data_IF_460282387098
#
_entry.id   IF_460282387098
#
_cell.length_a   1.000
_cell.length_b   1.000
_cell.length_c   1.000
_cell.angle_alpha   90.00
_cell.angle_beta   90.00
_cell.angle_gamma   90.00
#
_symmetry.space_group_name_H-M   'P 1'
#
loop_
_entity.id
_entity.type
_entity.pdbx_description
1 polymer ?
#
# COMPACT_ATOMS: atom_id res chain seq x y z
N UNK A 1 8.75 -21.65 7.16
CA UNK A 1 9.31 -20.60 6.50
C UNK A 1 8.87 -19.20 6.70
N UNK A 2 9.94 -18.64 6.79
CA UNK A 2 10.39 -16.94 7.28
C UNK A 2 10.00 -16.60 5.86
N UNK A 3 9.21 -15.30 5.74
CA UNK A 3 9.14 -14.38 4.63
C UNK A 3 9.51 -13.05 4.98
N UNK A 4 10.23 -12.43 4.03
CA UNK A 4 10.96 -11.06 4.50
C UNK A 4 10.55 -9.79 3.28
N UNK A 5 9.92 -9.09 3.45
CA UNK A 5 9.39 -8.16 2.37
C UNK A 5 9.89 -6.48 2.82
N UNK A 6 10.89 -6.30 2.16
CA UNK A 6 10.85 -4.80 2.13
C UNK A 6 9.95 -4.31 1.76
N UNK A 7 9.62 -3.06 2.83
CA UNK A 7 8.69 -1.80 2.52
C UNK A 7 9.12 -0.34 2.76
N UNK A 8 8.71 0.32 2.79
CA UNK A 8 8.96 1.72 3.22
C UNK A 8 7.63 2.67 3.55
N UNK A 9 7.20 2.49 4.82
CA UNK A 9 5.78 3.58 4.80
C UNK A 9 6.47 5.32 4.81
N UNK A 10 5.60 5.23 4.00
CA UNK A 10 5.67 7.10 3.61
C UNK A 10 4.64 8.15 4.16
N UNK A 11 4.34 8.69 5.16
CA UNK A 11 3.20 9.64 5.04
C UNK A 11 3.61 11.27 3.93
N UNK A 12 2.02 11.14 3.24
CA UNK A 12 1.88 11.57 2.92
C UNK A 12 2.08 13.00 3.23
N UNK A 13 1.89 13.52 4.33
CA UNK A 13 2.08 14.88 5.06
C UNK A 13 1.85 14.66 6.63
N UNK A 14 2.97 14.77 7.32
CA UNK A 14 3.06 14.72 8.90
C UNK A 14 3.62 15.70 9.28
N UNK A 15 5.26 15.39 9.59
CA UNK A 15 5.55 16.67 10.26
C UNK A 15 6.25 17.65 9.43
N UNK A 16 6.13 17.27 7.79
CA UNK A 16 6.81 18.20 6.67
C UNK A 16 6.10 18.33 5.74
N UNK A 17 6.22 19.00 5.25
CA UNK A 17 5.47 19.48 3.38
C UNK A 17 5.90 18.66 2.55
N UNK A 18 4.44 18.90 1.93
CA UNK A 18 4.50 18.17 0.63
C UNK A 18 5.64 18.00 -0.53
N UNK A 19 6.50 19.12 -0.27
CA UNK A 19 7.56 19.19 -1.40
C UNK A 19 8.52 18.62 -0.79
N UNK A 20 8.63 18.69 1.02
CA UNK A 20 9.54 17.51 1.64
C UNK A 20 9.48 15.98 1.11
N UNK A 21 8.00 15.44 0.94
CA UNK A 21 7.54 14.18 0.74
C UNK A 21 7.92 13.95 -0.57
N UNK A 22 7.57 14.38 -1.72
CA UNK A 22 8.08 14.36 -3.08
C UNK A 22 9.98 14.01 -3.09
N UNK A 23 10.66 14.89 -2.17
CA UNK A 23 11.97 14.75 -1.79
C UNK A 23 12.22 12.87 -1.34
N UNK A 24 11.61 12.90 -0.10
CA UNK A 24 11.53 11.71 0.57
C UNK A 24 11.10 10.36 -0.22
N UNK A 25 10.26 10.62 -1.00
CA UNK A 25 9.89 9.41 -1.74
C UNK A 25 10.73 9.08 -2.78
N UNK A 26 11.76 10.02 -3.73
CA UNK A 26 12.39 10.16 -4.97
C UNK A 26 13.72 9.40 -4.03
N UNK A 27 14.16 9.87 -2.94
CA UNK A 27 15.52 9.04 -2.38
C UNK A 27 15.08 7.76 -2.13
N UNK A 28 14.08 8.03 -1.46
CA UNK A 28 13.65 6.41 -0.83
C UNK A 28 13.53 5.05 -1.73
N UNK A 29 12.92 5.73 -3.06
CA UNK A 29 13.07 4.88 -4.55
C UNK A 29 14.58 4.82 -5.05
N UNK A 30 14.96 5.79 -5.17
CA UNK A 30 16.73 5.87 -5.87
C UNK A 30 16.66 4.82 -4.89
N UNK A 31 17.16 5.04 -3.53
CA UNK A 31 18.05 3.89 -3.06
C UNK A 31 17.96 2.42 -2.73
N UNK A 32 16.07 2.22 -3.27
CA UNK A 32 15.70 1.19 -3.36
C UNK A 32 16.31 0.29 -4.83
N UNK A 33 16.03 1.58 -5.77
CA UNK A 33 16.73 0.75 -7.21
C UNK A 33 18.69 0.68 -6.91
N UNK A 34 18.78 1.24 -6.53
CA UNK A 34 20.28 1.13 -5.97
C UNK A 34 20.64 -0.39 -5.45
N UNK A 35 19.94 -0.92 -4.21
CA UNK A 35 19.69 -1.77 -3.68
C UNK A 35 19.67 -3.29 -4.23
N UNK A 36 18.52 -2.49 -5.59
CA UNK A 36 17.97 -3.53 -6.42
C UNK A 36 18.99 -4.28 -7.59
N UNK A 37 19.69 -3.68 -7.80
CA UNK A 37 21.21 -3.78 -8.31
C UNK A 37 22.00 -4.21 -7.84
N UNK A 38 22.89 -3.92 -6.61
CA UNK A 38 23.69 -4.48 -5.29
C UNK A 38 23.21 -6.27 -5.03
N UNK A 39 21.66 -6.24 -4.78
CA UNK A 39 21.52 -7.65 -4.49
C UNK A 39 20.38 -8.17 -5.27
N UNK A 40 20.66 -9.06 -6.11
CA UNK A 40 19.94 -9.79 -7.09
C UNK A 40 18.64 -10.04 -6.85
N UNK A 41 18.55 -10.78 -5.04
CA UNK A 41 17.11 -11.67 -4.91
C UNK A 41 16.60 -10.65 -4.21
N UNK A 42 16.81 -8.89 -3.83
CA UNK A 42 16.04 -8.33 -2.93
C UNK A 42 15.00 -7.86 -3.85
N UNK A 43 13.62 -7.76 -2.82
CA UNK A 43 12.25 -7.47 -3.46
C UNK A 43 12.06 -6.55 -2.39
N UNK A 44 11.20 -5.49 -3.20
CA UNK A 44 10.19 -4.41 -2.39
C UNK A 44 9.02 -4.38 -2.66
N UNK A 45 7.99 -3.82 -1.69
CA UNK A 45 7.26 -3.35 -2.13
C UNK A 45 6.28 -1.94 -1.34
N UNK A 46 4.99 -1.16 -1.99
CA UNK A 46 4.76 0.05 -1.82
C UNK A 46 3.03 -0.05 -1.73
N UNK A 47 2.42 0.36 -0.96
CA UNK A 47 1.67 0.78 -0.72
C UNK A 47 0.80 1.88 -1.05
N UNK A 48 0.90 2.55 -1.56
CA UNK A 48 -0.04 3.77 -1.77
C UNK A 48 0.08 4.16 -3.34
N UNK A 49 -1.00 4.82 -3.99
CA UNK A 49 -0.83 5.00 -5.30
C UNK A 49 0.01 6.39 -5.52
N UNK A 50 -0.17 7.38 -4.46
CA UNK A 50 0.05 8.56 -4.52
C UNK A 50 1.74 8.78 -4.58
N UNK A 51 2.47 7.94 -3.85
CA UNK A 51 3.91 7.95 -4.21
C UNK A 51 4.28 8.03 -5.62
N UNK A 52 3.51 6.79 -6.61
CA UNK A 52 4.09 6.29 -7.60
C UNK A 52 3.55 7.78 -8.42
N UNK A 53 2.57 8.75 -8.39
CA UNK A 53 2.25 9.63 -9.04
C UNK A 53 3.12 10.74 -8.73
N UNK A 54 3.54 11.05 -7.59
CA UNK A 54 5.06 11.84 -7.59
C UNK A 54 6.27 11.75 -8.06
N UNK A 55 6.18 10.22 -8.76
CA UNK A 55 7.40 10.11 -9.46
C UNK A 55 7.10 9.77 -10.72
N UNK A 56 5.74 9.37 -11.22
CA UNK A 56 5.48 10.48 -12.49
C UNK A 56 5.53 11.63 -13.14
N UNK A 57 5.37 12.53 -11.73
CA UNK A 57 5.07 14.22 -12.19
C UNK A 57 6.65 14.71 -11.75
N UNK A 58 7.75 14.11 -11.19
CA UNK A 58 9.07 14.83 -10.60
C UNK A 58 9.91 13.88 -11.26
N UNK A 59 10.13 12.55 -11.23
CA UNK A 59 10.96 11.37 -12.03
C UNK A 59 10.66 10.69 -12.80
N UNK A 60 9.97 11.16 -14.18
CA UNK A 60 9.67 10.28 -15.05
C UNK A 60 10.94 8.84 -15.75
N UNK A 61 11.89 9.36 -15.47
CA UNK A 61 12.84 8.35 -16.03
C UNK A 61 13.10 6.90 -14.50
N UNK A 62 13.14 7.87 -13.56
CA UNK A 62 12.77 6.53 -12.14
C UNK A 62 11.55 5.63 -12.89
N UNK A 63 10.60 6.21 -12.88
CA UNK A 63 9.70 5.47 -13.55
C UNK A 63 9.53 4.57 -14.10
N UNK A 64 10.33 4.84 -15.52
CA UNK A 64 10.99 3.66 -16.26
C UNK A 64 11.76 2.19 -15.43
N UNK A 65 12.42 2.83 -14.57
CA UNK A 65 13.38 1.91 -14.08
C UNK A 65 12.14 1.23 -12.98
N UNK A 66 11.70 1.57 -12.15
CA UNK A 66 10.36 0.71 -11.30
C UNK A 66 9.53 0.09 -12.39
N UNK A 67 9.12 0.49 -13.58
CA UNK A 67 7.89 -0.28 -14.28
C UNK A 67 8.80 -1.50 -14.70
N UNK A 68 10.45 -1.51 -14.99
CA UNK A 68 11.01 -2.72 -15.54
C UNK A 68 11.17 -3.17 -13.83
N UNK A 69 11.54 -3.40 -12.80
CA UNK A 69 11.67 -3.70 -11.67
C UNK A 69 10.31 -4.64 -11.50
N UNK A 70 9.13 -3.93 -11.81
CA UNK A 70 7.65 -4.37 -11.49
C UNK A 70 7.37 -5.57 -12.83
N UNK A 71 8.11 -5.59 -14.02
CA UNK A 71 7.84 -6.65 -14.82
C UNK A 71 8.56 -7.70 -14.72
N UNK A 72 9.91 -7.78 -13.36
CA UNK A 72 10.85 -8.47 -12.94
C UNK A 72 10.32 -9.53 -12.22
N UNK A 73 8.99 -8.43 -11.19
CA UNK A 73 8.43 -9.29 -9.96
C UNK A 73 9.21 -8.93 -8.85
N UNK A 74 9.91 -7.74 -8.71
CA UNK A 74 11.32 -7.70 -7.70
C UNK A 74 10.70 -6.08 -7.32
N UNK A 75 9.94 -5.26 -7.87
CA UNK A 75 9.13 -4.33 -7.39
C UNK A 75 7.35 -4.95 -7.03
N UNK A 76 7.02 -5.04 -6.18
CA UNK A 76 5.59 -5.30 -5.46
C UNK A 76 4.89 -4.25 -5.58
N UNK A 77 3.90 -4.00 -6.15
CA UNK A 77 2.66 -2.49 -6.44
C UNK A 77 1.51 -3.66 -5.26
N UNK A 78 1.98 -3.01 -3.95
CA UNK A 78 1.07 -3.62 -2.87
C UNK A 78 -0.22 -2.71 -2.40
N UNK A 79 -0.07 -1.53 -3.49
CA UNK A 79 -1.09 -0.42 -3.32
C UNK A 79 -2.76 -0.70 -3.58
N UNK A 80 -4.01 -1.10 -3.05
CA UNK A 80 -4.91 -1.22 -3.76
C UNK A 80 -5.57 0.79 -3.21
N UNK A 81 -5.30 1.40 -2.57
CA UNK A 81 -5.67 2.67 -2.00
C UNK A 81 -4.64 3.82 -2.62
N UNK A 82 -5.14 4.76 -2.83
CA UNK A 82 -4.49 5.93 -3.27
C UNK A 82 -3.29 6.23 -2.55
N UNK A 83 -3.94 5.94 -1.11
CA UNK A 83 -3.58 6.75 0.50
C UNK A 83 -3.02 5.61 1.47
N UNK A 84 -2.78 5.68 2.18
CA UNK A 84 -2.80 4.75 3.48
C UNK A 84 -3.99 5.51 4.33
N UNK A 85 -4.92 5.50 4.45
CA UNK A 85 -6.29 6.74 5.04
C UNK A 85 -6.93 6.25 6.06
N UNK A 86 -7.10 7.05 6.90
CA UNK A 86 -8.01 6.98 7.92
C UNK A 86 -9.13 6.23 7.36
N UNK A 87 -9.82 5.65 8.84
CA UNK A 87 -10.87 4.35 8.16
C UNK A 87 -12.11 4.94 8.97
N UNK A 88 -12.15 6.27 9.54
CA UNK A 88 -13.15 6.18 11.12
C UNK A 88 -13.67 7.65 10.34
N UNK A 89 -13.16 8.51 9.81
CA UNK A 89 -13.46 9.61 9.55
C UNK A 89 -13.57 10.05 8.06
N UNK A 90 -13.44 9.48 7.17
CA UNK A 90 -14.01 9.31 5.35
C UNK A 90 -15.31 8.55 5.37
N UNK A 91 -16.06 9.55 4.58
CA UNK A 91 -17.63 8.48 3.94
C UNK A 91 -16.94 7.38 3.01
N UNK A 92 -17.70 6.92 3.22
CA UNK A 92 -18.20 4.73 2.71
C UNK A 92 -17.29 5.53 0.89
N UNK A 93 -18.09 6.27 0.50
CA UNK A 93 -17.59 6.82 -0.98
C UNK A 93 -16.40 7.36 -1.47
N UNK A 94 -15.91 8.41 0.06
CA UNK A 94 -14.58 8.41 -0.13
C UNK A 94 -13.67 7.17 -0.40
N UNK A 95 -13.98 6.01 0.89
CA UNK A 95 -12.99 4.91 0.86
C UNK A 95 -13.20 4.57 -0.41
N UNK A 96 -14.32 4.34 -1.42
CA UNK A 96 -14.34 3.83 -2.45
C UNK A 96 -13.83 4.39 -3.42
N UNK A 97 -13.76 5.55 -3.85
CA UNK A 97 -12.71 6.49 -4.43
C UNK A 97 -11.56 5.87 -4.02
N UNK A 98 -11.10 6.05 -3.20
CA UNK A 98 -9.54 5.73 -3.25
C UNK A 98 -9.44 4.37 -3.65
N UNK A 99 -9.91 3.22 -3.26
CA UNK A 99 -9.84 1.98 -3.95
C UNK A 99 -9.91 2.31 -5.90
N UNK A 100 -10.97 2.66 -6.56
CA UNK A 100 -11.50 3.07 -7.83
C UNK A 100 -10.66 3.57 -8.72
N UNK A 101 -10.02 4.53 -7.94
CA UNK A 101 -8.50 5.52 -8.85
C UNK A 101 -7.43 4.82 -8.83
N UNK A 102 -7.27 4.48 -7.49
CA UNK A 102 -6.22 3.45 -7.50
C UNK A 102 -6.08 2.07 -8.57
N UNK A 103 -7.06 1.41 -9.14
CA UNK A 103 -7.32 0.57 -9.53
C UNK A 103 -7.42 0.89 -11.28
N UNK A 104 -7.52 1.94 -11.45
CA UNK A 104 -7.23 3.00 -12.78
C UNK A 104 -6.24 3.03 -13.02
N UNK A 105 -5.58 3.46 -12.08
CA UNK A 105 -4.30 4.67 -12.39
C UNK A 105 -3.00 3.50 -12.54
N UNK A 106 -3.06 2.27 -11.35
CA UNK A 106 -1.88 1.53 -11.64
C UNK A 106 -1.34 0.90 -12.59
N UNK A 107 -2.56 0.07 -13.36
CA UNK A 107 -2.27 -1.23 -13.98
C UNK A 107 -1.97 -0.05 -15.65
N UNK A 108 -2.45 1.12 -15.73
CA UNK A 108 -1.87 1.96 -16.76
C UNK A 108 -0.91 2.44 -16.65
N UNK A 109 -0.28 2.94 -15.64
CA UNK A 109 0.98 3.73 -14.91
C UNK A 109 1.87 2.11 -15.41
N UNK A 110 1.92 1.53 -14.39
CA UNK A 110 3.00 0.31 -14.64
C UNK A 110 2.88 -0.62 -15.37
N UNK A 111 1.53 -1.11 -15.88
CA UNK A 111 1.15 -2.63 -16.01
C UNK A 111 0.95 -3.38 -15.06
N UNK A 112 0.78 -3.26 -13.69
CA UNK A 112 0.60 -3.69 -12.85
C UNK A 112 -0.55 -4.63 -12.29
N UNK A 113 -0.62 -6.03 -11.74
CA UNK A 113 -1.85 -6.72 -11.27
C UNK A 113 -2.97 -6.22 -10.31
N UNK A 114 -3.86 -6.58 -10.46
CA UNK A 114 -5.09 -5.89 -9.19
C UNK A 114 -4.39 -6.34 -8.35
N UNK A 115 -3.99 -5.42 -7.30
CA UNK A 115 -4.09 -5.48 -5.60
C UNK A 115 -4.91 -6.52 -4.95
N UNK A 116 -4.73 -7.53 -4.19
CA UNK A 116 -5.59 -8.27 -3.13
C UNK A 116 -5.55 -8.06 -2.09
N UNK A 117 -4.46 -7.21 -1.51
CA UNK A 117 -4.06 -7.21 -0.65
C UNK A 117 -4.45 -5.36 -0.29
N UNK A 118 -5.32 -4.91 0.95
CA UNK A 118 -5.23 -3.64 1.42
C UNK A 118 -4.09 -3.47 2.86
N UNK A 119 -2.79 -2.54 2.45
CA UNK A 119 -1.87 -2.33 3.54
C UNK A 119 -2.03 -0.99 4.33
N UNK A 120 -2.57 -1.71 5.84
CA UNK A 120 -3.14 0.02 6.58
C UNK A 120 -2.12 -0.01 7.61
N UNK A 121 -0.47 -0.30 8.03
CA UNK A 121 -0.19 -0.54 9.22
C UNK A 121 -0.09 0.82 10.11
N UNK A 122 -0.67 1.71 9.42
CA UNK A 122 -0.36 3.25 10.60
C UNK A 122 -1.88 3.67 10.67
N UNK A 123 -3.28 3.22 10.10
CA UNK A 123 -4.17 3.31 10.61
C UNK A 123 -4.54 3.48 11.80
N UNK A 124 -5.32 4.35 12.57
CA UNK A 124 -5.69 4.54 13.50
C UNK A 124 -7.50 4.08 14.06
N UNK A 125 -6.94 2.62 13.93
CA UNK A 125 -8.64 1.61 14.16
C UNK A 125 -9.02 1.72 12.75
N UNK A 126 -10.08 0.85 12.90
CA UNK A 126 -11.01 0.33 11.66
C UNK A 126 -12.31 0.09 12.08
N UNK A 127 -13.59 0.89 10.86
CA UNK A 127 -14.41 1.06 11.20
C UNK A 127 -15.14 -0.58 10.88
N UNK A 128 -15.86 -0.97 11.13
CA UNK A 128 -16.54 -2.40 11.04
C UNK A 128 -17.51 -3.11 9.73
N UNK A 129 -17.61 -2.11 9.23
CA UNK A 129 -17.69 -2.14 8.00
C UNK A 129 -16.53 -2.67 6.97
N UNK A 130 -15.19 -1.93 7.19
CA UNK A 130 -14.30 -2.89 6.36
C UNK A 130 -14.22 -3.31 5.24
N UNK A 131 -14.86 -4.50 5.40
CA UNK A 131 -15.04 -5.83 4.94
C UNK A 131 -15.56 -6.00 4.33
N UNK A 132 -16.90 -5.26 3.83
CA UNK A 132 -17.36 -4.89 2.54
C UNK A 132 -17.08 -4.28 1.94
N UNK A 133 -16.56 -3.06 2.28
CA UNK A 133 -16.09 -2.25 0.95
C UNK A 133 -14.94 -2.87 0.53
N UNK A 134 -13.90 -3.59 1.04
CA UNK A 134 -13.04 -4.27 0.40
C UNK A 134 -13.26 -5.62 -0.47
N UNK A 135 -14.77 -6.26 -0.18
CA UNK A 135 -14.87 -7.04 -0.85
C UNK A 135 -15.60 -6.00 -2.14
N UNK A 136 -16.06 -5.43 -2.34
CA UNK A 136 -16.68 -4.29 -3.30
C UNK A 136 -15.06 -3.91 -4.39
N UNK A 137 -14.08 -3.51 -3.91
CA UNK A 137 -13.17 -3.41 -3.83
C UNK A 137 -12.45 -4.78 -4.70
N UNK A 138 -12.77 -5.80 -4.60
CA UNK A 138 -12.32 -6.68 -4.80
C UNK A 138 -10.92 -7.53 -3.87
N UNK A 139 -10.48 -6.37 -3.18
CA UNK A 139 -9.37 -6.59 -1.81
C UNK A 139 -9.91 -8.01 -0.96
N UNK A 140 -9.36 -9.12 -0.73
CA UNK A 140 -9.49 -10.11 -0.08
C UNK A 140 -8.77 -10.62 1.07
N UNK A 141 -7.25 -9.57 1.49
CA UNK A 141 -6.19 -9.74 2.41
C UNK A 141 -6.26 -8.16 2.79
N UNK A 142 -6.52 -8.03 4.31
CA UNK A 142 -6.50 -6.75 5.25
C UNK A 142 -4.58 -7.41 6.07
N UNK A 143 -3.84 -6.26 6.05
CA UNK A 143 -3.00 -5.87 6.71
C UNK A 143 -2.85 -4.83 7.71
N UNK A 144 -2.93 -4.81 8.90
CA UNK A 144 -3.09 -3.86 10.15
C UNK A 144 -2.10 -3.76 11.07
N UNK A 145 -1.65 -2.67 11.85
CA UNK A 145 -0.92 -2.68 13.20
C UNK A 145 -1.79 -2.51 13.91
N UNK A 146 -2.42 -1.40 14.01
CA UNK A 146 -3.09 -0.70 14.98
C UNK A 146 -4.30 -1.31 14.86
N UNK A 147 -5.16 -1.41 16.67
CA UNK A 147 -6.71 -1.27 16.74
C UNK A 147 -7.20 -2.62 17.16
N UNK A 148 -6.47 -3.71 17.50
CA UNK A 148 -6.64 -4.80 17.83
C UNK A 148 -5.33 -5.44 18.65
N UNK A 149 -5.82 -5.98 19.84
CA UNK A 149 -4.93 -7.00 20.68
C UNK A 149 -5.19 -8.52 20.83
N UNK A 150 -4.19 -9.08 20.71
CA UNK A 150 -4.25 -10.25 21.27
C UNK A 150 -4.83 -11.51 19.50
N UNK A 151 -4.86 -10.84 18.63
CA UNK A 151 -5.32 -11.58 17.17
C UNK A 151 -4.16 -11.42 15.77
N UNK A 152 -3.45 -12.31 15.87
CA UNK A 152 -2.28 -12.30 14.73
C UNK A 152 -2.85 -12.25 13.26
N UNK A 153 -3.94 -13.39 13.36
CA UNK A 153 -4.60 -13.85 11.82
C UNK A 153 -5.92 -14.27 12.03
N UNK A 154 -6.63 -13.34 11.41
CA UNK A 154 -8.29 -13.76 11.91
C UNK A 154 -8.65 -13.51 10.73
N UNK A 155 -10.39 -14.01 10.18
CA UNK A 155 -11.09 -13.93 9.75
C UNK A 155 -12.36 -12.32 9.86
N UNK A 156 -12.07 -11.47 9.31
CA UNK A 156 -12.79 -10.19 9.89
C UNK A 156 -14.24 -10.49 9.25
N UNK A 157 -15.23 -10.04 9.83
CA UNK A 157 -16.61 -10.42 9.53
C UNK A 157 -17.46 -9.43 9.28
N UNK A 158 -18.25 -8.35 8.45
CA UNK A 158 -19.18 -7.35 8.82
C UNK A 158 -20.83 -7.63 8.77
N UNK A 159 -21.18 -6.66 9.65
CA UNK A 159 -22.65 -7.12 9.72
C UNK A 159 -23.35 -7.61 8.52
N UNK A 160 -22.91 -7.21 7.29
CA UNK A 160 -23.45 -7.78 5.65
C UNK A 160 -23.01 -8.85 5.42
N UNK A 161 -22.00 -9.30 6.85
CA UNK A 161 -21.59 -10.93 6.46
C UNK A 161 -20.64 -11.01 5.55
N UNK A 162 -19.84 -9.94 4.43
CA UNK A 162 -18.94 -9.78 3.98
C UNK A 162 -17.50 -10.36 5.01
N UNK A 163 -16.86 -10.70 4.22
CA UNK A 163 -15.47 -11.51 4.63
C UNK A 163 -13.78 -11.01 4.53
N UNK A 164 -13.13 -10.50 4.70
CA UNK A 164 -11.85 -10.86 4.50
C UNK A 164 -10.72 -11.16 5.63
N UNK A 165 -9.18 -11.97 5.33
CA UNK A 165 -8.53 -12.29 5.90
C UNK A 165 -7.77 -11.19 6.13
N UNK A 166 -7.64 -11.40 7.34
CA UNK A 166 -6.87 -9.98 8.08
C UNK A 166 -5.85 -10.75 9.02
N UNK A 167 -4.50 -9.56 8.62
CA UNK A 167 -3.36 -10.04 9.63
C UNK A 167 -2.69 -8.64 10.04
N UNK A 168 -2.77 -9.10 11.44
CA UNK A 168 -2.39 -7.99 12.62
C UNK A 168 -1.25 -8.51 13.13
N UNK A 169 -0.17 -7.34 12.55
CA UNK A 169 1.17 -7.09 12.90
C UNK A 169 1.85 -7.24 14.44
N UNK A 170 2.05 -8.27 14.59
CA UNK A 170 2.37 -9.10 16.13
C UNK A 170 3.50 -8.07 16.86
N UNK A 171 4.39 -7.40 16.11
CA UNK A 171 5.44 -6.28 16.69
C UNK A 171 5.32 -4.82 16.31
N UNK A 172 5.54 -4.89 14.83
CA UNK A 172 5.83 -3.24 14.33
C UNK A 172 6.38 -3.58 12.70
N UNK A 173 5.70 -2.46 12.30
CA UNK A 173 5.97 -2.51 10.68
C UNK A 173 7.14 -2.17 10.43
N UNK A 174 7.79 -1.46 11.27
CA UNK A 174 9.50 -0.81 10.94
C UNK A 174 10.34 -1.90 11.42
#
# INVERSE_FOLDING_TARGET
KLVLCGHAHIDMNWMWRYDETVQITLDTFQTVLDLMDEFPTFTFSQSQASVYRIVEEFAPDMLQKIAARVREGRWEVTASTWVEADRNMPTAESVARHHLYTARYLPKLLGAPECRLDYEPDTFGHHQNTPELLNQAGVKYYYHCRGLNGHTLYRWRAPSGAEVISYCEPFWYN
#
